data_IF_220155090085
#
_entry.id   IF_220155090085
#
_cell.length_a   1.000
_cell.length_b   1.000
_cell.length_c   1.000
_cell.angle_alpha   90.00
_cell.angle_beta   90.00
_cell.angle_gamma   90.00
#
_symmetry.space_group_name_H-M   'P 1'
#
loop_
_entity.id
_entity.type
_entity.pdbx_description
1 polymer ?
#
# COMPACT_ATOMS: atom_id res chain seq x y z
N UNK A 1 -12.35 -26.91 16.97
CA UNK A 1 -11.87 -27.01 15.13
C UNK A 1 -12.63 -26.10 14.41
N UNK A 2 -12.35 -24.96 14.20
CA UNK A 2 -12.74 -24.33 13.47
C UNK A 2 -11.87 -23.83 12.23
N UNK A 3 -12.56 -24.36 11.27
CA UNK A 3 -11.81 -24.72 9.99
C UNK A 3 -10.75 -23.22 9.52
N UNK A 4 -9.86 -23.54 9.14
CA UNK A 4 -8.97 -22.69 8.63
C UNK A 4 -8.92 -22.40 7.17
N UNK A 5 -9.91 -22.31 6.60
CA UNK A 5 -10.41 -22.86 5.16
C UNK A 5 -11.74 -22.22 4.73
N UNK A 6 -11.93 -21.24 5.34
CA UNK A 6 -13.23 -20.43 4.91
C UNK A 6 -13.08 -19.50 3.88
N UNK A 7 -13.07 -19.92 2.70
CA UNK A 7 -13.01 -18.93 1.73
C UNK A 7 -13.77 -17.78 0.92
N UNK A 8 -13.83 -16.76 2.57
CA UNK A 8 -14.62 -15.99 2.34
C UNK A 8 -13.27 -14.50 2.29
N UNK A 9 -12.10 -15.70 2.30
CA UNK A 9 -10.81 -14.94 2.39
C UNK A 9 -10.68 -14.00 1.56
N UNK A 10 -10.28 -12.61 1.88
CA UNK A 10 -9.61 -11.25 1.24
C UNK A 10 -8.91 -12.21 0.35
N UNK A 11 -8.68 -11.68 -0.60
CA UNK A 11 -7.17 -12.37 -1.60
C UNK A 11 -6.61 -11.11 -1.64
N UNK A 12 -5.25 -11.01 -1.03
CA UNK A 12 -4.39 -10.69 -0.92
C UNK A 12 -3.40 -9.95 -2.17
N UNK A 13 -3.75 -11.22 -3.43
CA UNK A 13 -3.09 -11.20 -4.70
C UNK A 13 -4.19 -10.37 -5.19
N UNK A 14 -4.83 -9.78 -4.89
CA UNK A 14 -6.27 -9.10 -5.58
C UNK A 14 -5.77 -7.33 -5.44
N UNK A 15 -5.05 -7.40 -4.37
CA UNK A 15 -4.19 -6.01 -3.74
C UNK A 15 -3.40 -5.31 -4.94
N UNK A 16 -2.88 -6.02 -6.13
CA UNK A 16 -2.67 -5.95 -7.06
C UNK A 16 -3.18 -4.38 -8.24
N UNK A 17 -4.40 -4.57 -8.24
CA UNK A 17 -5.02 -3.59 -8.75
C UNK A 17 -5.91 -2.99 -7.59
N UNK A 18 -5.57 -1.76 -7.38
CA UNK A 18 -6.77 -1.46 -6.64
C UNK A 18 -7.78 -0.97 -6.46
N UNK A 19 -8.14 -0.33 -7.58
CA UNK A 19 -9.02 -0.35 -8.53
C UNK A 19 -10.18 -0.80 -9.59
N UNK A 20 -10.01 -2.76 -9.11
CA UNK A 20 -10.14 -3.66 -9.71
C UNK A 20 -11.17 -4.46 -8.97
N UNK A 21 -11.22 -4.39 -7.52
CA UNK A 21 -11.04 -5.21 -6.34
C UNK A 21 -12.61 -6.09 -5.97
N UNK A 22 -12.72 -6.79 -6.50
CA UNK A 22 -14.03 -7.78 -6.22
C UNK A 22 -13.76 -8.88 -4.85
N UNK A 23 -14.88 -9.25 -4.13
CA UNK A 23 -15.05 -9.72 -3.39
C UNK A 23 -16.11 -11.02 -3.66
N UNK A 24 -16.17 -11.97 -3.52
CA UNK A 24 -16.46 -13.13 -3.49
C UNK A 24 -17.56 -13.16 -2.46
N UNK A 25 -18.99 -13.34 -2.12
CA UNK A 25 -19.37 -13.12 -0.88
C UNK A 25 -20.53 -14.14 -0.87
N UNK A 26 -20.39 -14.70 0.20
CA UNK A 26 -21.49 -15.78 -0.29
C UNK A 26 -23.50 -15.18 -0.50
N UNK A 27 -24.56 -15.65 -0.73
CA UNK A 27 -25.73 -14.97 -0.77
C UNK A 27 -26.53 -15.95 0.51
N UNK A 28 -27.15 -15.04 1.14
CA UNK A 28 -27.93 -15.33 2.67
C UNK A 28 -28.80 -16.69 2.19
N UNK A 29 -28.98 -17.43 2.91
CA UNK A 29 -29.80 -18.73 2.40
C UNK A 29 -29.78 -19.54 1.11
N UNK A 30 -28.20 -18.94 0.49
CA UNK A 30 -27.89 -20.28 -0.52
C UNK A 30 -26.46 -20.88 -0.61
N UNK A 31 -25.88 -21.55 -1.05
CA UNK A 31 -24.36 -22.15 -1.33
C UNK A 31 -23.95 -21.25 -2.85
N UNK A 32 -24.67 -20.41 -2.86
CA UNK A 32 -24.06 -18.63 -4.30
C UNK A 32 -22.93 -18.34 -4.08
N UNK A 33 -22.08 -18.55 -4.12
CA UNK A 33 -21.21 -16.97 -4.33
C UNK A 33 -21.74 -15.87 -5.31
N UNK A 34 -21.42 -14.47 -4.91
CA UNK A 34 -21.91 -13.48 -5.56
C UNK A 34 -20.49 -12.64 -5.58
N UNK A 35 -19.49 -12.13 -6.89
CA UNK A 35 -18.93 -11.35 -7.12
C UNK A 35 -19.53 -9.87 -6.88
N UNK A 36 -18.68 -8.87 -5.97
CA UNK A 36 -19.43 -7.72 -5.62
C UNK A 36 -17.64 -6.84 -5.63
N UNK A 37 -18.17 -5.93 -6.52
CA UNK A 37 -17.23 -5.01 -6.32
C UNK A 37 -16.89 -3.87 -5.26
N UNK A 38 -15.46 -3.43 -4.53
CA UNK A 38 -15.42 -3.29 -3.11
C UNK A 38 -14.30 -1.91 -3.38
N UNK A 39 -15.05 -0.92 -3.53
CA UNK A 39 -13.71 0.07 -2.84
C UNK A 39 -12.41 -0.34 -2.07
N UNK A 40 -11.61 -0.59 -2.72
CA UNK A 40 -10.21 -0.64 -1.37
C UNK A 40 -9.67 0.27 -1.21
N UNK A 41 -9.65 1.85 -1.42
CA UNK A 41 -8.97 3.01 -1.08
C UNK A 41 -10.29 3.44 0.33
N UNK A 42 -11.56 3.69 0.11
CA UNK A 42 -12.77 3.85 0.96
C UNK A 42 -12.49 3.06 2.14
N UNK A 43 -12.47 1.59 1.51
CA UNK A 43 -12.62 0.48 2.82
C UNK A 43 -11.45 0.58 3.46
N UNK A 44 -10.18 1.14 3.20
CA UNK A 44 -8.87 1.10 3.90
C UNK A 44 -8.89 2.38 4.69
N UNK A 45 -9.79 3.43 4.41
CA UNK A 45 -9.32 4.80 5.08
C UNK A 45 -10.24 3.95 5.94
N UNK A 46 -11.77 3.48 5.81
CA UNK A 46 -12.86 3.85 7.33
C UNK A 46 -12.31 2.75 8.51
N UNK A 47 -11.45 1.72 8.09
CA UNK A 47 -10.83 0.33 8.86
C UNK A 47 -9.58 0.77 9.40
N UNK A 48 -9.11 1.61 9.23
CA UNK A 48 -8.20 2.52 9.92
C UNK A 48 -8.03 3.33 10.15
N UNK A 49 -9.56 3.95 10.56
CA UNK A 49 -10.01 5.32 11.26
C UNK A 49 -9.38 6.40 10.64
N UNK A 50 -8.83 6.43 9.23
CA UNK A 50 -8.61 7.28 9.07
C UNK A 50 -9.13 8.76 8.65
N UNK A 51 -9.09 9.97 9.54
CA UNK A 51 -9.73 11.22 9.21
C UNK A 51 -9.12 11.77 8.05
N UNK A 52 -9.50 11.66 6.07
CA UNK A 52 -8.53 12.24 5.49
C UNK A 52 -9.01 13.36 5.18
N UNK A 53 -7.42 13.92 4.77
CA UNK A 53 -7.40 15.73 4.64
C UNK A 53 -7.50 16.02 3.20
N UNK A 54 -6.43 14.75 2.35
CA UNK A 54 -6.51 14.91 0.83
C UNK A 54 -6.27 13.43 0.37
N UNK A 55 -7.23 13.26 -0.78
CA UNK A 55 -6.74 12.56 -1.94
C UNK A 55 -6.66 13.33 -3.16
N UNK A 56 -5.23 12.45 -3.97
CA UNK A 56 -4.60 13.14 -5.28
C UNK A 56 -5.56 12.82 -5.96
N UNK A 57 -5.16 13.28 -7.04
CA UNK A 57 -5.67 12.35 -8.65
C UNK A 57 -5.20 11.32 -8.63
N UNK A 58 -5.02 10.34 -9.68
CA UNK A 58 -4.35 9.40 -10.01
C UNK A 58 -3.20 9.48 -11.05
N UNK A 59 -2.16 8.97 -10.99
CA UNK A 59 -0.78 9.12 -11.73
C UNK A 59 -0.59 8.15 -12.32
N UNK A 60 -0.48 7.95 -13.46
CA UNK A 60 -0.03 7.20 -13.95
C UNK A 60 1.62 7.34 -14.94
N UNK A 61 2.39 6.58 -15.05
CA UNK A 61 3.91 6.42 -15.15
C UNK A 61 4.11 5.94 -16.04
N UNK A 62 5.26 5.66 -16.47
CA UNK A 62 5.58 4.86 -17.85
C UNK A 62 7.76 4.86 -17.59
N UNK A 63 8.03 4.31 -17.48
CA UNK A 63 9.45 4.13 -17.24
C UNK A 63 10.59 3.36 -18.11
N UNK A 64 11.51 3.63 -18.71
CA UNK A 64 12.57 2.85 -19.20
C UNK A 64 13.33 2.38 -18.44
N UNK A 65 14.03 1.39 -18.53
CA UNK A 65 14.91 0.42 -17.89
C UNK A 65 16.00 0.13 -17.88
N UNK A 66 17.48 0.15 -17.15
CA UNK A 66 18.32 -0.27 -17.95
C UNK A 66 19.53 -1.29 -16.79
N UNK A 67 20.55 -2.07 -17.12
CA UNK A 67 20.68 -3.08 -16.23
C UNK A 67 22.34 -2.32 -16.09
N UNK A 68 22.73 -1.68 -15.01
CA UNK A 68 23.72 -1.14 -14.61
C UNK A 68 24.50 -2.21 -14.07
N UNK A 69 25.70 -2.21 -14.08
CA UNK A 69 26.88 -3.29 -13.75
C UNK A 69 27.19 -2.56 -11.95
N UNK A 70 27.22 -3.86 -11.21
CA UNK A 70 27.30 -3.26 -9.78
C UNK A 70 28.24 -4.31 -8.89
N UNK A 71 29.72 -3.56 -8.83
CA UNK A 71 30.41 -4.72 -8.25
C UNK A 71 30.42 -4.65 -6.85
N UNK A 72 29.41 -4.77 -6.28
CA UNK A 72 28.84 -4.47 -4.73
C UNK A 72 27.91 -5.47 -4.65
N UNK A 73 28.12 -5.94 -5.63
CA UNK A 73 26.30 -7.25 -5.49
C UNK A 73 26.98 -8.77 -5.21
N UNK A 74 26.77 -10.12 -5.17
CA UNK A 74 27.57 -10.92 -5.02
C UNK A 74 27.41 -11.94 -6.26
N UNK A 75 28.28 -12.56 -6.75
CA UNK A 75 28.94 -13.02 -7.91
C UNK A 75 28.00 -13.68 -8.23
N UNK A 76 26.73 -14.24 -8.57
CA UNK A 76 25.66 -14.60 -8.73
C UNK A 76 24.76 -13.48 -10.10
N UNK A 77 24.84 -12.26 -9.10
CA UNK A 77 23.97 -10.83 -9.51
C UNK A 77 25.26 -10.02 -10.22
N UNK A 78 25.62 -9.53 -11.15
CA UNK A 78 26.48 -8.64 -11.64
C UNK A 78 25.54 -7.15 -11.67
N UNK A 79 24.60 -7.56 -11.97
CA UNK A 79 23.52 -5.88 -12.53
C UNK A 79 22.12 -5.62 -11.32
N UNK A 80 22.33 -4.21 -11.22
CA UNK A 80 20.98 -3.64 -10.75
C UNK A 80 19.93 -2.64 -12.01
N UNK A 81 18.77 -3.48 -11.44
CA UNK A 81 17.59 -2.51 -12.08
C UNK A 81 17.83 -1.36 -12.11
N UNK A 82 18.19 0.02 -13.10
CA UNK A 82 18.09 1.12 -13.06
C UNK A 82 17.14 1.92 -13.86
N UNK A 83 16.61 2.97 -13.65
CA UNK A 83 16.22 3.57 -14.28
C UNK A 83 16.29 3.96 -15.61
N UNK A 84 16.37 4.41 -17.08
CA UNK A 84 16.75 5.18 -18.10
C UNK A 84 16.29 6.30 -18.11
N UNK A 85 17.04 7.27 -17.19
CA UNK A 85 16.40 8.52 -17.19
C UNK A 85 15.74 8.84 -16.01
N UNK A 86 14.29 9.13 -16.32
CA UNK A 86 13.69 10.02 -15.16
C UNK A 86 11.66 9.51 -15.13
N UNK A 87 11.53 8.71 -14.15
CA UNK A 87 10.12 8.39 -14.11
C UNK A 87 9.41 9.98 -14.76
N UNK A 88 8.72 9.19 -15.95
CA UNK A 88 7.59 10.49 -16.97
C UNK A 88 6.04 9.70 -16.22
N UNK A 89 5.28 11.03 -16.36
CA UNK A 89 3.68 10.88 -16.44
C UNK A 89 3.25 10.78 -17.41
N UNK A 90 2.32 9.63 -17.78
CA UNK A 90 1.84 8.75 -18.92
C UNK A 90 0.39 8.22 -18.69
N UNK A 91 -0.63 8.80 -19.52
CA UNK A 91 -1.57 8.35 -19.10
C UNK A 91 -1.82 7.19 -19.56
N UNK A 92 -1.17 6.23 -20.36
CA UNK A 92 -1.21 4.96 -20.59
C UNK A 92 -0.34 3.99 -20.27
N UNK A 93 0.42 4.40 -19.20
CA UNK A 93 1.74 3.82 -18.63
C UNK A 93 0.66 2.90 -17.83
N UNK A 94 1.98 1.86 -17.15
CA UNK A 94 1.52 0.76 -16.35
C UNK A 94 1.48 0.62 -14.97
N UNK A 95 2.63 1.75 -14.83
CA UNK A 95 2.41 2.22 -13.12
C UNK A 95 1.44 3.29 -12.89
N UNK A 96 0.66 2.70 -12.18
CA UNK A 96 -0.55 3.81 -11.58
C UNK A 96 -0.56 4.25 -10.23
N UNK A 97 -0.87 4.92 -9.37
CA UNK A 97 -0.18 5.80 -8.17
C UNK A 97 -1.66 6.33 -7.76
N UNK A 98 -1.96 6.47 -6.74
CA UNK A 98 -2.80 6.93 -6.10
C UNK A 98 -2.43 7.65 -4.56
N UNK A 99 -1.86 8.52 -3.95
CA UNK A 99 -2.19 9.06 -2.70
C UNK A 99 -3.04 9.48 -1.86
N UNK A 100 -3.31 9.33 -0.73
CA UNK A 100 -4.56 9.43 0.41
C UNK A 100 -3.44 10.25 1.30
N UNK A 101 -3.63 11.67 1.76
CA UNK A 101 -2.76 12.28 3.19
C UNK A 101 -4.22 11.96 4.04
N UNK A 102 -4.04 12.04 5.28
CA UNK A 102 -5.23 12.19 6.41
C UNK A 102 -3.98 12.15 7.73
N UNK A 103 -4.81 11.72 8.82
CA UNK A 103 -4.61 11.24 10.14
C UNK A 103 -5.37 10.86 10.88
N UNK A 104 -4.85 10.08 11.89
CA UNK A 104 -5.62 8.92 12.95
C UNK A 104 -5.31 9.82 14.15
N UNK A 105 -5.94 9.76 15.21
CA UNK A 105 -5.78 9.95 16.40
C UNK A 105 -5.11 9.41 17.14
N UNK A 106 -3.95 9.73 17.69
CA UNK A 106 -2.53 9.34 18.43
C UNK A 106 -2.97 8.62 19.63
N UNK A 107 -4.11 8.53 20.08
CA UNK A 107 -4.75 7.99 21.51
C UNK A 107 -6.28 7.80 21.14
N UNK A 108 -6.37 6.64 20.57
CA UNK A 108 -7.61 5.39 20.34
C UNK A 108 -8.38 5.76 21.19
N UNK A 109 -8.77 5.68 22.90
CA UNK A 109 -9.48 5.82 23.87
C UNK A 109 -9.57 7.35 23.64
N UNK A 110 -9.01 8.24 23.53
CA UNK A 110 -9.59 9.64 23.57
C UNK A 110 -9.28 10.03 22.48
N UNK A 111 -9.86 10.13 21.67
CA UNK A 111 -9.43 10.65 19.94
C UNK A 111 -10.09 12.20 19.72
N UNK A 112 -10.22 12.51 20.67
CA UNK A 112 -10.37 14.10 21.04
C UNK A 112 -9.67 15.30 21.47
N UNK A 113 -7.93 14.20 21.90
CA UNK A 113 -7.57 14.79 22.79
C UNK A 113 -6.24 15.32 21.54
N UNK A 114 -6.58 16.30 20.71
CA UNK A 114 -6.09 16.89 20.14
C UNK A 114 -4.71 16.44 19.22
N UNK A 115 -3.83 14.83 20.36
CA UNK A 115 -2.55 13.86 19.35
C UNK A 115 -3.59 13.65 17.89
N UNK A 116 -2.63 13.76 17.07
CA UNK A 116 -3.14 13.38 15.84
C UNK A 116 -1.75 12.69 15.02
N UNK A 117 -1.43 11.43 14.75
CA UNK A 117 -0.92 11.05 13.47
C UNK A 117 -0.72 11.39 12.20
N UNK A 118 -0.35 11.90 11.39
CA UNK A 118 -0.49 12.15 10.33
C UNK A 118 0.33 10.68 9.34
N UNK A 119 -0.91 10.68 8.36
CA UNK A 119 -1.07 9.35 7.71
C UNK A 119 -0.79 9.44 6.26
N UNK A 120 -0.13 8.93 5.30
CA UNK A 120 -0.09 9.27 4.01
C UNK A 120 -0.35 7.65 3.65
N UNK A 121 -1.14 6.99 2.67
CA UNK A 121 -1.21 6.11 1.94
C UNK A 121 -0.95 6.30 0.36
N UNK A 122 -0.12 5.16 -0.21
CA UNK A 122 -0.20 4.83 -1.42
C UNK A 122 -0.57 3.70 -1.73
N UNK A 123 -1.25 4.22 -2.42
CA UNK A 123 -1.96 3.10 -3.35
C UNK A 123 -1.09 2.84 -4.77
N UNK A 124 -0.68 2.33 -5.59
CA UNK A 124 -0.13 1.63 -6.79
C UNK A 124 -0.91 0.31 -7.72
N UNK A 125 -1.07 0.24 -8.86
CA UNK A 125 -1.17 -0.78 -9.48
C UNK A 125 0.23 -1.63 -9.94
N UNK A 126 0.24 -3.21 -9.46
CA UNK A 126 1.25 -3.63 -9.38
C UNK A 126 1.49 -4.49 -10.81
N UNK A 127 2.64 -4.39 -11.63
CA UNK A 127 2.80 -5.00 -12.97
C UNK A 127 3.10 -6.53 -13.02
N UNK A 128 3.34 -6.85 -12.08
CA UNK A 128 4.00 -8.75 -11.22
C UNK A 128 5.00 -8.41 -11.77
N UNK A 129 6.20 -7.64 -11.88
CA UNK A 129 7.29 -7.77 -11.79
C UNK A 129 8.14 -6.44 -10.53
N UNK A 130 8.30 -7.03 -9.27
CA UNK A 130 8.13 -6.55 -8.49
C UNK A 130 9.91 -5.85 -8.15
N UNK A 131 10.70 -6.35 -8.58
CA UNK A 131 11.99 -5.65 -8.96
C UNK A 131 11.65 -4.17 -9.97
N UNK A 132 11.11 -3.69 -10.81
CA UNK A 132 10.15 -2.68 -11.27
C UNK A 132 9.24 -2.14 -10.40
N UNK A 133 8.57 -2.70 -10.19
CA UNK A 133 7.48 -2.00 -9.37
C UNK A 133 8.25 -1.26 -7.98
N UNK A 134 9.01 -2.00 -7.70
CA UNK A 134 9.86 -1.41 -6.24
C UNK A 134 10.60 -0.22 -7.05
N UNK A 135 11.35 -0.46 -8.08
CA UNK A 135 11.77 0.86 -8.55
C UNK A 135 11.25 2.08 -8.59
N UNK A 136 10.36 2.21 -8.99
CA UNK A 136 8.97 2.85 -9.51
C UNK A 136 8.88 3.77 -8.61
N UNK A 137 8.10 2.51 -7.50
CA UNK A 137 7.67 3.53 -6.19
C UNK A 137 8.98 4.25 -5.39
N UNK A 138 10.04 3.82 -5.31
CA UNK A 138 11.22 4.61 -4.50
C UNK A 138 11.38 5.94 -5.37
N UNK A 139 11.34 5.76 -7.27
CA UNK A 139 11.17 7.03 -7.42
C UNK A 139 10.29 8.01 -7.64
N UNK A 140 9.62 6.93 -7.76
CA UNK A 140 7.94 8.41 -7.05
C UNK A 140 8.11 9.01 -5.97
N UNK A 141 8.52 8.04 -5.08
CA UNK A 141 8.95 8.46 -3.46
C UNK A 141 9.55 10.16 -3.98
N UNK A 142 10.84 9.78 -3.97
CA UNK A 142 12.04 10.94 -4.68
C UNK A 142 11.48 12.22 -5.44
N UNK A 143 10.77 11.87 -6.42
CA UNK A 143 9.87 12.54 -7.09
C UNK A 143 8.74 13.77 -6.33
N UNK A 144 8.37 13.12 -5.52
CA UNK A 144 6.96 13.74 -5.08
C UNK A 144 8.14 14.50 -3.36
N UNK A 145 9.31 13.92 -3.04
CA UNK A 145 9.81 14.49 -2.54
C UNK A 145 9.48 14.25 -0.83
N UNK A 146 8.97 12.94 -0.67
CA UNK A 146 8.31 12.40 0.17
C UNK A 146 9.69 11.60 1.16
N UNK A 147 10.26 11.84 2.21
CA UNK A 147 11.06 10.76 2.78
C UNK A 147 10.19 10.25 3.90
N UNK A 148 10.62 8.76 3.93
CA UNK A 148 10.30 8.28 5.14
C UNK A 148 11.30 8.27 5.78
N UNK A 149 12.21 9.23 6.10
CA UNK A 149 12.98 9.42 7.36
C UNK A 149 12.86 10.61 8.03
N UNK A 150 12.06 11.22 7.56
CA UNK A 150 11.36 12.55 7.79
C UNK A 150 10.22 13.02 9.23
N UNK A 151 9.80 14.13 9.45
CA UNK A 151 8.84 14.18 10.44
C UNK A 151 7.70 14.45 9.77
N UNK A 152 7.53 14.57 8.70
CA UNK A 152 6.00 15.25 7.75
C UNK A 152 5.08 14.01 7.75
N UNK A 153 5.04 12.88 7.92
CA UNK A 153 4.35 11.62 7.87
C UNK A 153 4.67 10.85 9.67
N UNK A 154 3.78 10.24 10.12
CA UNK A 154 4.27 9.37 10.85
C UNK A 154 4.10 7.88 11.03
N UNK A 155 2.79 7.52 9.72
CA UNK A 155 2.96 6.31 9.44
C UNK A 155 2.36 6.32 7.55
N UNK A 156 3.25 5.59 6.85
CA UNK A 156 3.26 5.16 5.49
C UNK A 156 2.55 4.03 5.31
N UNK A 157 1.56 3.68 4.54
CA UNK A 157 0.72 2.55 4.21
C UNK A 157 1.13 2.50 2.36
N UNK A 158 1.46 1.22 2.25
CA UNK A 158 1.92 1.00 0.84
C UNK A 158 1.56 -0.23 0.45
N UNK A 159 0.69 -0.68 -0.63
CA UNK A 159 0.09 -1.55 -1.42
C UNK A 159 1.99 -2.51 -2.17
N UNK A 160 1.32 -3.89 -1.53
CA UNK A 160 2.68 -4.79 -2.09
C UNK A 160 3.84 -4.53 -1.46
N UNK A 161 4.85 -5.48 -1.77
CA UNK A 161 6.06 -5.82 -1.53
C UNK A 161 7.20 -4.30 -1.48
N UNK A 162 7.60 -3.43 -0.58
CA UNK A 162 9.11 -2.72 -0.94
C UNK A 162 10.09 -2.52 -0.42
N UNK A 163 10.77 -1.78 -1.11
CA UNK A 163 12.07 -1.45 -0.11
C UNK A 163 12.48 -0.44 0.09
N UNK A 164 11.64 0.38 0.75
CA UNK A 164 11.42 1.42 1.20
C UNK A 164 12.65 1.82 2.66
N UNK A 165 13.04 2.72 3.16
CA UNK A 165 13.69 2.08 4.29
C UNK A 165 13.12 2.67 5.52
N UNK A 166 12.99 1.63 6.22
CA UNK A 166 11.97 1.40 7.36
C UNK A 166 12.32 1.80 8.74
N UNK A 167 11.82 2.93 9.36
CA UNK A 167 12.16 3.56 10.52
C UNK A 167 11.17 2.79 11.75
N UNK A 168 12.13 2.44 12.22
CA UNK A 168 11.15 1.94 13.76
C UNK A 168 11.01 2.68 14.92
N UNK A 169 9.69 2.97 15.29
CA UNK A 169 9.27 4.32 16.12
C UNK A 169 9.00 3.60 17.09
N UNK A 170 9.35 5.08 18.33
CA UNK A 170 9.04 4.08 19.71
C UNK A 170 7.95 3.33 19.83
N UNK A 171 8.43 2.25 20.75
CA UNK A 171 7.02 1.11 20.75
C UNK A 171 6.79 0.43 19.62
N UNK A 172 8.16 -0.81 19.37
CA UNK A 172 8.01 -1.10 18.23
C UNK A 172 7.22 -1.19 17.21
N UNK A 173 6.75 -0.22 16.54
CA UNK A 173 5.84 -0.27 15.18
C UNK A 173 6.55 0.67 14.48
N UNK A 174 6.48 0.02 13.28
CA UNK A 174 6.84 0.48 11.79
C UNK A 174 6.18 1.67 11.47
N UNK A 175 7.85 2.63 10.65
CA UNK A 175 6.73 3.70 9.88
C UNK A 175 6.04 3.62 8.71
N UNK A 176 6.64 2.76 7.35
CA UNK A 176 6.16 1.56 6.20
C UNK A 176 5.86 0.91 6.72
N UNK A 177 4.27 0.42 6.23
CA UNK A 177 3.24 -0.70 6.73
C UNK A 177 2.64 -1.12 5.91
N UNK A 178 2.59 -2.19 5.07
CA UNK A 178 1.69 -3.17 4.00
C UNK A 178 0.50 -2.61 4.12
N UNK A 179 -0.54 -2.22 3.23
CA UNK A 179 -1.90 -2.40 3.46
C UNK A 179 -2.46 -3.34 3.79
N UNK A 180 -2.23 -4.42 2.76
CA UNK A 180 -2.56 -5.74 2.94
C UNK A 180 -2.87 -6.81 4.58
N UNK A 181 -1.34 -6.36 4.64
CA UNK A 181 -1.54 -6.79 6.44
C UNK A 181 -2.02 -5.99 7.72
N UNK A 182 -2.48 -4.59 7.57
CA UNK A 182 -2.80 -3.77 8.67
C UNK A 182 -4.47 -3.96 7.72
N UNK A 183 -5.14 -4.10 7.06
CA UNK A 183 -6.26 -4.48 6.22
C UNK A 183 -6.72 -5.74 6.85
N UNK A 184 -5.91 -7.04 6.83
CA UNK A 184 -6.19 -8.07 7.78
C UNK A 184 -5.91 -8.11 9.01
N UNK A 185 -5.19 -7.35 9.59
CA UNK A 185 -5.07 -6.94 10.78
C UNK A 185 -6.67 -6.42 11.64
N UNK A 186 -6.91 -5.27 10.85
CA UNK A 186 -8.21 -4.50 11.30
C UNK A 186 -9.26 -5.07 10.95
N UNK A 187 -10.00 -6.27 9.88
CA UNK A 187 -10.97 -6.76 9.52
C UNK A 187 -11.15 -8.00 10.61
N UNK A 188 -9.71 -8.60 10.96
CA UNK A 188 -10.18 -9.90 11.72
C UNK A 188 -10.44 -9.20 13.39
N UNK A 189 -9.84 -8.37 13.71
CA UNK A 189 -9.59 -7.55 14.86
C UNK A 189 -10.91 -7.17 15.65
N UNK A 190 -12.03 -7.25 14.64
CA UNK A 190 -13.15 -6.71 14.96
C UNK A 190 -13.98 -8.36 15.46
N UNK A 191 -13.18 -8.94 16.40
CA UNK A 191 -13.76 -10.21 16.76
C UNK A 191 -13.57 -9.97 17.78
N UNK A 192 -13.65 -9.19 18.98
CA UNK A 192 -14.03 -8.62 20.26
C UNK A 192 -14.87 -7.26 20.84
N UNK A 193 -16.12 -7.64 21.05
CA UNK A 193 -17.21 -6.56 21.84
C UNK A 193 -17.98 -7.65 22.44
#
# INVERSE_FOLDING_TARGET
METRGSQSLLNIDAFTDPTAYTLKVKKPGTDEYVERAVDLLETCNYLIGLRVIHIAQPQTFNAAFTRLFDPELPEDQHTRLALEGKLSQDPAGPWWFRKVEGWVPGDPQNPNNGKREKVLIVWRKLTGDLEKDNLILDEWFEKNRISTRDFEFDTIYVNGSNNLPNLLKEGDTWKVRLIEEEFMKRMWDTGEI
#
